data_IF_676122416971
#
_entry.id   IF_676122416971
#
_cell.length_a   1.000
_cell.length_b   1.000
_cell.length_c   1.000
_cell.angle_alpha   90.00
_cell.angle_beta   90.00
_cell.angle_gamma   90.00
#
_symmetry.space_group_name_H-M   'P 1'
#
loop_
_entity.id
_entity.type
_entity.pdbx_description
1 polymer ?
#
# COMPACT_ATOMS: atom_id res chain seq x y z
N UNK A 1 -32.81 39.42 -8.28
CA UNK A 1 -31.52 39.30 -7.75
C UNK A 1 -31.57 38.27 -6.46
N UNK A 2 -30.78 37.10 -6.49
CA UNK A 2 -30.64 36.30 -5.55
C UNK A 2 -29.79 34.84 -6.43
N UNK A 3 -28.97 34.87 -6.57
CA UNK A 3 -28.50 33.65 -7.45
C UNK A 3 -26.80 33.53 -7.76
N UNK A 4 -26.09 33.78 -6.49
CA UNK A 4 -25.02 33.89 -6.07
C UNK A 4 -23.93 34.41 -5.29
N UNK A 5 -24.75 32.82 -4.53
CA UNK A 5 -24.42 32.82 -2.90
C UNK A 5 -23.93 31.29 -2.85
N UNK A 6 -24.49 30.42 -3.77
CA UNK A 6 -23.83 28.45 -4.17
C UNK A 6 -23.13 28.20 -4.29
N UNK A 7 -21.81 29.07 -4.68
CA UNK A 7 -20.57 28.20 -5.19
C UNK A 7 -19.50 28.47 -4.49
N UNK A 8 -19.20 28.68 -3.31
CA UNK A 8 -18.20 28.71 -2.91
C UNK A 8 -17.95 27.85 -1.37
N UNK A 9 -19.15 26.99 -1.63
CA UNK A 9 -18.85 25.87 -0.33
C UNK A 9 -18.23 24.41 -0.80
N UNK A 10 -18.21 23.95 -2.26
CA UNK A 10 -17.31 22.74 -2.77
C UNK A 10 -15.93 22.46 -2.97
N UNK A 11 -14.97 23.13 -2.26
CA UNK A 11 -14.10 23.70 -2.96
C UNK A 11 -13.05 23.53 -1.78
N UNK A 12 -13.19 22.81 -0.19
CA UNK A 12 -12.57 22.82 1.25
C UNK A 12 -12.09 21.53 1.83
N UNK A 13 -12.70 20.66 1.13
CA UNK A 13 -12.50 19.13 1.03
C UNK A 13 -11.06 18.80 0.40
N UNK A 14 -9.99 19.83 0.01
CA UNK A 14 -8.83 18.86 -0.36
C UNK A 14 -8.45 17.93 0.48
N UNK A 15 -8.59 16.83 0.25
CA UNK A 15 -8.39 15.67 0.73
C UNK A 15 -7.14 15.79 1.71
N UNK A 16 -7.22 16.15 3.10
CA UNK A 16 -5.87 16.17 3.93
C UNK A 16 -5.84 14.52 4.06
N UNK A 17 -4.40 13.70 3.45
CA UNK A 17 -4.34 12.94 3.70
C UNK A 17 -4.22 12.80 5.51
N UNK A 18 -4.53 11.80 6.30
CA UNK A 18 -4.43 11.80 7.14
C UNK A 18 -3.23 11.49 7.72
N UNK A 19 -2.58 10.95 7.08
CA UNK A 19 -1.35 10.17 7.71
C UNK A 19 -0.41 11.05 6.61
N UNK A 20 0.09 12.17 6.18
CA UNK A 20 0.34 13.15 5.91
C UNK A 20 2.04 12.41 4.90
N UNK A 21 1.43 11.25 4.17
CA UNK A 21 2.53 10.82 3.03
C UNK A 21 2.77 12.11 2.00
N UNK A 22 1.41 12.55 1.41
CA UNK A 22 1.71 13.60 0.71
C UNK A 22 1.88 13.02 -1.25
N UNK A 23 1.51 11.92 -1.20
CA UNK A 23 1.01 11.71 -2.69
C UNK A 23 0.04 10.68 -2.62
N UNK A 24 -0.26 10.11 -4.48
CA UNK A 24 -1.21 9.61 -4.29
C UNK A 24 -1.30 8.14 -4.17
N UNK A 25 -0.56 7.50 -4.52
CA UNK A 25 -0.24 6.21 -4.22
C UNK A 25 0.30 5.62 -2.99
N UNK A 26 0.31 6.23 -2.12
CA UNK A 26 0.76 6.08 -0.65
C UNK A 26 0.51 4.74 0.30
N UNK A 27 0.85 4.87 1.18
CA UNK A 27 0.59 3.64 2.48
C UNK A 27 -1.01 3.22 2.35
N UNK A 28 -1.80 4.39 2.87
CA UNK A 28 -2.95 4.64 3.15
C UNK A 28 -3.53 4.16 2.37
N UNK A 29 -3.53 4.66 0.80
CA UNK A 29 -4.08 4.62 -0.24
C UNK A 29 -4.41 2.97 -0.77
N UNK A 30 -2.98 2.31 -1.01
CA UNK A 30 -2.89 0.84 -0.92
C UNK A 30 -3.37 0.12 -0.24
N UNK A 31 -3.89 0.37 1.65
CA UNK A 31 -4.47 0.00 2.29
C UNK A 31 -5.95 -0.33 1.78
N UNK A 32 -6.39 1.31 2.04
CA UNK A 32 -7.89 1.14 1.52
C UNK A 32 -8.57 -0.02 0.25
N UNK A 33 -7.51 0.33 -0.64
CA UNK A 33 -7.96 -0.30 -1.65
C UNK A 33 -7.85 -1.93 -1.69
N UNK A 34 -6.24 -2.69 -0.66
CA UNK A 34 -6.54 -3.66 -0.50
C UNK A 34 -7.87 -4.37 0.43
N UNK A 35 -8.22 -3.44 1.09
CA UNK A 35 -9.13 -3.97 2.03
C UNK A 35 -10.34 -4.01 1.78
N UNK A 36 -10.74 -2.56 0.55
CA UNK A 36 -12.13 -2.99 -0.40
C UNK A 36 -12.06 -3.92 -1.44
N UNK A 37 -10.96 -4.14 -1.60
CA UNK A 37 -10.91 -5.30 -2.82
C UNK A 37 -11.39 -6.86 -2.30
N UNK A 38 -10.65 -6.56 -0.67
CA UNK A 38 -10.86 -8.06 0.13
C UNK A 38 -12.55 -8.08 0.14
N UNK A 39 -12.87 -7.12 1.07
CA UNK A 39 -14.22 -7.09 1.22
C UNK A 39 -15.50 -6.96 0.11
N UNK A 40 -15.16 -6.62 -0.97
CA UNK A 40 -15.61 -6.83 -2.38
C UNK A 40 -15.45 -7.90 -3.11
N UNK A 41 -14.35 -8.72 -2.47
CA UNK A 41 -14.02 -10.38 -3.36
C UNK A 41 -13.75 -9.35 -5.08
N UNK A 42 -12.85 -8.45 -5.16
CA UNK A 42 -12.47 -7.83 -6.23
C UNK A 42 -11.15 -8.47 -6.31
N UNK A 43 -10.66 -9.35 -7.50
CA UNK A 43 -9.59 -10.25 -7.17
C UNK A 43 -8.32 -9.14 -8.04
N UNK A 44 -8.69 -8.96 -9.33
CA UNK A 44 -8.59 -7.21 -10.04
C UNK A 44 -7.67 -6.18 -9.33
N UNK A 45 -8.64 -5.66 -8.23
CA UNK A 45 -8.70 -4.82 -7.61
C UNK A 45 -7.42 -4.86 -6.52
N UNK A 46 -6.89 -6.01 -6.00
CA UNK A 46 -6.31 -6.33 -5.16
C UNK A 46 -4.68 -6.91 -5.53
N UNK A 47 -4.83 -7.49 -6.93
CA UNK A 47 -3.70 -7.36 -7.92
C UNK A 47 -2.98 -6.40 -8.15
N UNK A 48 -3.75 -5.12 -8.53
CA UNK A 48 -3.29 -3.94 -8.86
C UNK A 48 -2.33 -3.36 -7.82
N UNK A 49 -2.37 -3.50 -6.47
CA UNK A 49 -2.07 -2.95 -5.34
C UNK A 49 -1.26 -3.77 -4.36
N UNK A 50 -0.95 -5.04 -4.69
CA UNK A 50 -0.04 -5.96 -4.17
C UNK A 50 1.35 -6.65 -5.07
N UNK A 51 1.77 -6.35 -4.35
CA UNK A 51 3.61 -6.65 -4.08
C UNK A 51 3.69 -8.84 -4.30
N UNK A 52 5.05 -8.83 -4.75
CA UNK A 52 5.20 -10.53 -5.00
C UNK A 52 4.67 -11.15 -4.10
N UNK A 53 5.15 -11.05 -2.62
CA UNK A 53 4.70 -12.18 -1.91
C UNK A 53 2.56 -12.09 -1.47
N UNK A 54 2.38 -10.87 -1.07
CA UNK A 54 0.88 -10.77 -0.89
C UNK A 54 -0.05 -11.33 -2.06
N UNK A 55 0.57 -11.44 -3.62
CA UNK A 55 0.37 -11.99 -4.47
C UNK A 55 0.23 -13.52 -4.09
N UNK A 56 1.33 -14.02 -4.37
CA UNK A 56 1.11 -15.12 -3.81
C UNK A 56 0.52 -15.78 -2.97
N UNK A 57 0.28 -15.42 -1.94
CA UNK A 57 -0.26 -15.89 -0.67
C UNK A 57 -2.09 -15.62 -1.11
N UNK A 58 -2.18 -14.42 -1.43
CA UNK A 58 -3.86 -13.71 -1.26
C UNK A 58 -4.29 -13.43 -2.61
N UNK A 59 -3.22 -13.29 -3.79
CA UNK A 59 -3.70 -12.54 -5.04
C UNK A 59 -4.34 -13.92 -5.95
N UNK A 60 -5.63 -14.59 -5.38
CA UNK A 60 -5.84 -15.35 -5.96
C UNK A 60 -7.57 -15.82 -5.13
N UNK A 61 -8.28 -16.49 -5.64
CA UNK A 61 -9.80 -15.80 -5.21
C UNK A 61 -9.77 -17.16 -4.22
N UNK A 62 -8.84 -18.44 -3.56
CA UNK A 62 -9.42 -18.78 -2.60
C UNK A 62 -8.63 -18.32 -1.28
N UNK A 63 -7.46 -17.43 -1.64
CA UNK A 63 -6.71 -16.43 -0.54
C UNK A 63 -7.42 -15.01 -0.40
N UNK A 64 -8.42 -14.50 -1.46
CA UNK A 64 -8.92 -12.99 -1.11
C UNK A 64 -10.65 -13.90 -0.46
N UNK A 65 -11.06 -15.13 -0.72
CA UNK A 65 -11.79 -15.37 0.49
C UNK A 65 -11.50 -15.85 1.61
N UNK A 66 -10.31 -16.47 2.10
CA UNK A 66 -10.35 -16.52 3.05
C UNK A 66 -10.04 -15.26 3.75
N UNK A 67 -9.11 -13.97 3.14
CA UNK A 67 -8.69 -12.55 3.87
C UNK A 67 -10.14 -12.57 4.27
N UNK A 68 -11.36 -12.62 3.49
CA UNK A 68 -12.52 -12.08 3.64
C UNK A 68 -12.95 -12.63 4.64
N UNK A 69 -13.11 -13.73 4.64
CA UNK A 69 -13.97 -15.16 5.71
C UNK A 69 -13.52 -14.40 7.32
N UNK A 70 -12.03 -14.57 7.20
CA UNK A 70 -11.18 -13.96 8.83
C UNK A 70 -10.97 -12.63 9.15
N UNK A 71 -10.83 -11.95 8.04
CA UNK A 71 -10.89 -10.12 8.19
C UNK A 71 -11.88 -9.37 8.49
N UNK A 72 -12.70 -9.93 9.84
CA UNK A 72 -13.84 -9.56 10.13
C UNK A 72 -13.39 -8.36 10.77
N UNK A 73 -13.09 -7.26 9.81
CA UNK A 73 -12.42 -5.60 10.41
C UNK A 73 -14.03 -4.69 10.24
N UNK A 74 -14.33 -3.95 11.85
CA UNK A 74 -14.78 -2.92 11.52
C UNK A 74 -14.24 -1.23 11.24
N UNK A 75 -14.25 -0.90 9.89
CA UNK A 75 -13.07 0.02 9.74
C UNK A 75 -13.70 1.52 10.37
N UNK A 76 -14.91 1.34 11.23
CA UNK A 76 -15.58 2.77 12.53
C UNK A 76 -14.75 2.21 13.66
N UNK A 77 -14.18 1.13 13.93
CA UNK A 77 -13.56 0.51 14.97
C UNK A 77 -11.35 0.57 15.45
N UNK A 78 -11.34 0.63 13.99
CA UNK A 78 -9.99 0.36 13.97
C UNK A 78 -8.85 1.28 14.10
N UNK A 79 -7.90 1.66 14.72
CA UNK A 79 -6.54 2.49 14.73
C UNK A 79 -5.43 1.63 14.03
N UNK A 80 -4.79 3.23 13.02
CA UNK A 80 -4.11 2.25 11.63
C UNK A 80 -2.65 3.17 12.38
N UNK A 81 -1.93 2.59 12.58
CA UNK A 81 -0.62 2.60 13.45
C UNK A 81 0.78 2.89 11.82
N UNK A 82 0.82 3.62 11.01
CA UNK A 82 2.37 3.46 10.07
C UNK A 82 3.37 3.75 11.00
N UNK A 83 4.27 2.50 10.57
CA UNK A 83 5.78 2.78 10.99
C UNK A 83 7.03 2.81 9.87
N UNK A 84 7.49 3.71 9.61
CA UNK A 84 8.66 3.46 8.28
C UNK A 84 9.87 2.26 9.43
N UNK A 85 10.04 0.98 8.80
CA UNK A 85 11.34 0.57 8.90
C UNK A 85 12.87 0.81 8.68
N UNK A 86 13.29 1.64 8.81
CA UNK A 86 14.26 2.75 8.79
C UNK A 86 15.34 1.71 7.78
N UNK A 87 15.50 0.73 8.70
CA UNK A 87 16.81 -0.21 8.47
C UNK A 87 16.62 -0.76 7.26
N UNK A 88 15.49 -1.23 6.41
CA UNK A 88 14.84 -1.91 5.33
C UNK A 88 14.97 -1.38 3.80
N UNK A 89 14.52 0.34 4.65
CA UNK A 89 14.91 1.58 3.80
C UNK A 89 16.39 1.05 2.58
N UNK A 90 16.21 1.49 1.50
CA UNK A 90 17.44 1.11 0.79
C UNK A 90 17.59 2.49 -0.11
N UNK A 91 18.63 2.97 -0.28
CA UNK A 91 19.00 3.91 -1.45
C UNK A 91 19.90 3.42 -2.35
N UNK A 92 19.58 3.00 -3.69
CA UNK A 92 19.67 1.92 -4.96
C UNK A 92 21.09 3.07 -5.55
N UNK A 93 22.62 2.20 -5.49
CA UNK A 93 23.84 2.81 -6.01
C UNK A 93 22.98 2.67 -7.65
N UNK A 94 22.41 1.78 -8.23
CA UNK A 94 21.97 1.72 -9.34
C UNK A 94 20.70 1.39 -9.57
N UNK A 95 19.61 2.48 -9.82
CA UNK A 95 18.29 2.32 -10.13
C UNK A 95 17.79 0.91 -10.92
N UNK A 96 16.76 0.40 -10.22
CA UNK A 96 15.91 -0.77 -10.46
C UNK A 96 14.59 -0.69 -11.16
N UNK A 97 14.19 -1.48 -11.81
CA UNK A 97 12.87 -0.97 -13.14
C UNK A 97 11.73 -1.73 -12.21
N UNK A 98 10.66 -1.04 -11.52
CA UNK A 98 9.69 -1.12 -10.96
C UNK A 98 7.89 -0.57 -11.43
N UNK A 99 8.31 -0.37 -12.98
CA UNK A 99 7.53 0.33 -14.14
C UNK A 99 7.97 1.52 -14.39
N UNK A 100 9.07 2.28 -13.70
CA UNK A 100 9.79 3.07 -13.71
C UNK A 100 10.77 3.21 -13.05
N UNK A 101 12.29 3.78 -13.26
CA UNK A 101 13.44 3.85 -12.54
C UNK A 101 12.96 4.09 -11.02
N UNK A 102 13.20 3.01 -10.29
CA UNK A 102 13.02 3.42 -8.82
C UNK A 102 14.68 3.69 -8.54
N UNK A 103 14.98 4.64 -7.44
CA UNK A 103 16.31 4.86 -6.89
C UNK A 103 16.37 4.86 -5.09
N UNK A 104 15.05 5.00 -4.94
CA UNK A 104 15.18 4.89 -3.35
C UNK A 104 13.63 3.78 -3.14
N UNK A 105 13.75 3.60 -1.68
CA UNK A 105 12.68 2.45 -1.69
C UNK A 105 12.72 2.82 0.05
N UNK A 106 11.57 2.78 0.32
CA UNK A 106 10.95 2.95 2.00
C UNK A 106 9.85 1.63 2.59
N UNK A 107 10.43 0.95 3.31
CA UNK A 107 9.69 0.04 3.80
C UNK A 107 8.35 0.24 5.16
N UNK A 108 7.18 0.32 4.86
CA UNK A 108 6.37 0.73 6.34
C UNK A 108 5.99 -0.89 6.64
N UNK A 109 5.80 -0.81 7.84
CA UNK A 109 4.94 -1.67 8.41
C UNK A 109 3.67 -0.80 9.11
N UNK A 110 2.33 -1.32 8.72
CA UNK A 110 1.62 -0.26 9.37
C UNK A 110 1.02 -2.00 10.36
N UNK A 111 0.66 -1.19 11.53
CA UNK A 111 -0.21 -2.39 12.61
C UNK A 111 -1.82 -1.84 12.62
N UNK A 112 -2.60 -3.13 12.20
CA UNK A 112 -4.10 -2.27 12.86
C UNK A 112 -4.69 -3.10 13.84
N UNK A 113 -4.85 -1.69 14.75
CA UNK A 113 -5.10 -2.39 16.55
C UNK A 113 -6.71 -1.80 16.40
N UNK A 114 -7.20 -3.03 17.18
CA UNK A 114 -8.66 -2.52 17.68
C UNK A 114 -8.51 -1.23 19.07
N UNK A 115 -9.28 -0.02 18.21
CA UNK A 115 -9.67 1.08 18.91
C UNK A 115 -9.54 1.23 20.55
N UNK A 116 -10.36 0.00 20.99
CA UNK A 116 -10.37 0.33 22.45
C UNK A 116 -9.58 -0.61 22.89
N UNK A 117 -9.40 -1.84 22.80
CA UNK A 117 -8.57 -2.45 23.71
C UNK A 117 -7.07 -2.49 23.60
N UNK A 118 -6.99 -1.81 22.24
CA UNK A 118 -5.29 -1.33 21.28
C UNK A 118 -4.45 -3.51 21.03
N UNK A 119 -5.52 -3.78 20.71
CA UNK A 119 -4.77 -5.17 20.29
C UNK A 119 -4.31 -5.62 18.99
N UNK A 120 -3.52 -5.92 18.53
CA UNK A 120 -3.06 -5.75 17.32
C UNK A 120 -4.30 -7.04 16.13
N UNK A 121 -4.84 -6.47 15.37
CA UNK A 121 -5.74 -7.25 14.25
C UNK A 121 -5.06 -8.02 13.35
N UNK A 122 -4.21 -6.86 12.69
CA UNK A 122 -4.19 -7.04 11.76
C UNK A 122 -2.08 -6.28 11.51
N UNK A 123 -1.20 -6.61 11.13
CA UNK A 123 0.18 -5.95 10.33
C UNK A 123 0.21 -6.43 9.10
N UNK A 124 0.48 -5.42 8.31
CA UNK A 124 0.38 -5.00 6.90
C UNK A 124 1.92 -4.44 6.69
N UNK A 125 2.44 -4.82 5.37
CA UNK A 125 4.10 -4.54 5.13
C UNK A 125 3.32 -3.77 3.57
N UNK A 126 4.23 -2.55 3.41
CA UNK A 126 4.14 -1.88 2.42
C UNK A 126 5.44 -1.22 1.63
N UNK A 127 5.62 -1.75 0.92
CA UNK A 127 6.92 -1.03 -0.28
C UNK A 127 6.65 0.63 -1.11
N UNK A 128 7.18 1.12 -0.34
CA UNK A 128 7.23 2.68 -1.78
C UNK A 128 8.46 2.67 -2.09
N UNK A 129 8.44 2.82 -3.87
CA UNK A 129 9.54 3.19 -4.61
C UNK A 129 9.34 4.81 -5.22
N UNK A 130 10.09 5.71 -5.22
CA UNK A 130 10.74 7.08 -5.17
C UNK A 130 11.21 6.37 -6.51
N UNK A 131 11.10 7.26 -7.47
CA UNK A 131 11.51 7.63 -8.55
C UNK A 131 11.27 8.51 -10.03
N UNK A 132 11.74 8.18 -11.14
CA UNK A 132 11.25 8.70 -12.46
C UNK A 132 10.93 8.09 -13.83
N UNK A 133 9.88 8.31 -14.74
CA UNK A 133 10.00 8.02 -15.74
C UNK A 133 10.80 7.66 -16.67
N UNK A 134 10.61 7.14 -17.92
CA UNK A 134 11.45 7.18 -18.99
C UNK A 134 13.30 6.22 -18.76
N UNK A 135 13.79 6.85 -19.13
CA UNK A 135 15.45 6.14 -19.26
C UNK A 135 16.38 6.50 -17.81
N UNK A 136 17.11 5.48 -17.85
CA UNK A 136 17.70 5.35 -16.06
C UNK A 136 18.83 6.67 -16.16
N UNK A 137 18.66 7.42 -15.16
CA UNK A 137 19.62 8.55 -14.94
C UNK A 137 20.60 8.79 -13.74
N UNK A 138 21.69 8.49 -13.80
CA UNK A 138 22.32 7.77 -12.72
C UNK A 138 22.70 9.23 -11.87
N UNK A 139 22.54 10.71 -12.25
CA UNK A 139 22.28 11.57 -11.32
C UNK A 139 21.67 11.98 -10.27
N UNK A 140 20.22 10.92 -10.45
CA UNK A 140 18.90 10.71 -9.48
C UNK A 140 19.31 9.97 -8.53
N UNK A 141 20.32 9.19 -8.70
CA UNK A 141 21.02 8.04 -7.37
C UNK A 141 21.51 8.99 -6.25
N UNK A 142 21.84 10.74 -6.65
CA UNK A 142 22.40 11.28 -5.67
C UNK A 142 21.59 11.82 -4.63
N UNK A 143 19.99 12.17 -5.46
CA UNK A 143 18.77 13.12 -4.57
C UNK A 143 18.57 12.53 -3.29
N UNK A 144 18.93 12.92 -2.45
CA UNK A 144 18.69 13.21 -0.98
C UNK A 144 17.17 12.88 -0.36
N UNK A 145 16.18 14.07 -1.19
CA UNK A 145 14.98 14.65 -0.56
C UNK A 145 14.15 13.84 -0.85
N UNK A 146 13.31 13.07 -0.74
CA UNK A 146 12.30 12.27 -1.61
C UNK A 146 11.06 13.34 -2.35
N UNK A 147 10.83 14.01 -1.67
CA UNK A 147 9.93 14.83 -2.56
C UNK A 147 10.58 15.51 -3.56
N UNK A 148 11.16 15.45 -4.05
CA UNK A 148 12.18 15.38 -5.43
C UNK A 148 12.02 14.26 -6.70
N UNK A 149 11.39 13.12 -6.15
CA UNK A 149 11.16 12.10 -6.90
C UNK A 149 9.78 12.71 -7.93
N UNK A 150 9.41 12.34 -9.08
CA UNK A 150 7.89 12.54 -9.74
C UNK A 150 7.17 11.30 -9.65
N UNK A 151 7.65 10.08 -9.44
CA UNK A 151 7.43 8.44 -9.36
C UNK A 151 7.27 8.68 -7.78
N UNK A 152 6.01 8.27 -7.00
CA UNK A 152 5.93 7.51 -6.24
C UNK A 152 4.66 6.82 -5.60
N UNK A 153 5.00 5.29 -5.65
CA UNK A 153 4.15 4.58 -5.77
C UNK A 153 4.59 3.22 -4.57
N UNK A 154 3.00 2.80 -3.95
CA UNK A 154 3.59 2.33 -2.87
C UNK A 154 3.01 0.58 -3.01
N UNK A 155 3.05 -0.25 -2.78
CA UNK A 155 2.45 -1.82 -3.26
C UNK A 155 2.38 -2.49 -1.69
N UNK A 156 1.17 -3.36 -1.78
CA UNK A 156 1.21 -4.05 -0.77
C UNK A 156 1.87 -5.28 -0.43
N UNK A 157 3.08 -6.06 0.15
CA UNK A 157 4.05 -6.61 0.37
C UNK A 157 3.63 -7.90 0.83
N UNK A 158 3.03 -7.47 2.25
CA UNK A 158 3.02 -8.71 2.69
C UNK A 158 1.42 -8.42 4.27
N UNK A 159 0.74 -9.48 3.86
CA UNK A 159 -0.29 -9.12 4.97
C UNK A 159 0.13 -10.55 6.65
N UNK A 160 -0.17 -9.79 7.26
CA UNK A 160 0.51 -10.56 8.83
C UNK A 160 -0.84 -10.72 9.80
N UNK A 161 -1.19 -11.69 9.51
CA UNK A 161 -2.71 -11.96 10.23
C UNK A 161 -2.17 -11.96 12.29
N UNK A 162 -2.79 -11.48 12.97
CA UNK A 162 -2.59 -11.63 14.66
C UNK A 162 -3.99 -12.36 15.18
N UNK A 163 -4.90 -12.11 14.45
CA UNK A 163 -6.16 -12.74 15.17
C UNK A 163 -6.59 -14.16 14.40
N UNK A 164 -5.67 -14.42 13.33
CA UNK A 164 -6.19 -15.63 12.84
C UNK A 164 -5.02 -15.87 12.54
N UNK A 165 -4.97 -18.06 12.05
CA UNK A 165 -3.55 -18.53 11.38
C UNK A 165 -3.59 -17.92 9.92
N UNK A 166 -2.08 -17.41 9.73
CA UNK A 166 -2.09 -17.58 8.81
C UNK A 166 -2.22 -18.37 7.42
N UNK A 167 -2.73 -18.15 6.39
CA UNK A 167 -3.03 -19.02 5.04
C UNK A 167 -2.16 -20.00 5.08
N UNK A 168 -2.52 -21.49 5.16
CA UNK A 168 -1.13 -22.95 5.18
C UNK A 168 -1.35 -23.02 4.06
N UNK A 169 0.22 -22.40 3.55
CA UNK A 169 1.14 -22.80 2.35
C UNK A 169 0.82 -24.24 1.83
N UNK A 170 0.33 -24.46 1.25
CA UNK A 170 0.42 -25.73 0.61
C UNK A 170 1.01 -25.76 -0.42
N UNK A 171 1.87 -25.01 -0.87
CA UNK A 171 2.94 -24.78 -2.27
C UNK A 171 3.97 -23.74 -2.11
N UNK A 172 4.82 -23.79 -2.19
CA UNK A 172 5.95 -22.65 -2.34
C UNK A 172 5.72 -21.18 -3.30
N UNK A 173 5.24 -20.24 -3.08
CA UNK A 173 5.14 -19.19 -4.09
C UNK A 173 5.79 -19.64 -5.34
N UNK A 174 5.30 -19.99 -6.10
CA UNK A 174 5.37 -20.09 -7.44
C UNK A 174 5.47 -18.74 -7.84
N UNK A 175 6.64 -17.98 -8.99
CA UNK A 175 6.03 -16.97 -9.60
C UNK A 175 4.97 -17.11 -10.25
N UNK A 176 3.93 -15.80 -10.27
CA UNK A 176 2.80 -15.70 -11.16
C UNK A 176 3.51 -15.40 -12.06
N UNK A 177 3.94 -15.64 -13.15
CA UNK A 177 3.84 -15.10 -14.62
C UNK A 177 2.95 -14.48 -15.08
N UNK A 178 3.58 -12.88 -14.79
CA UNK A 178 2.79 -11.96 -15.54
C UNK A 178 3.10 -11.98 -16.74
N UNK A 179 2.10 -12.27 -17.64
CA UNK A 179 2.13 -12.06 -19.18
C UNK A 179 2.33 -10.69 -19.18
N UNK A 180 3.26 -9.84 -19.29
CA UNK A 180 3.56 -8.57 -20.36
C UNK A 180 2.80 -8.59 -21.88
#
# INVERSE_FOLDING_TARGET
MKLFSFLILLGLFVACDPYGFGFKKNPAYILNVAFQAVLSSDHEAFLAVSGKEALCLYGNPEGISYLRTNLKIDEEKIEIKPKLISNLTKRYENPIPVGFWSYYQEIYQIDILDKVSKEALLGVVVECNYGFAGQKKPEYAKVTKTKKYKMKECVLIKVMPSKFAALPIKAKCQPLKVTL
#
